data_IF_987430121428
#
_entry.id   IF_987430121428
#
_cell.length_a   1.000
_cell.length_b   1.000
_cell.length_c   1.000
_cell.angle_alpha   90.00
_cell.angle_beta   90.00
_cell.angle_gamma   90.00
#
_symmetry.space_group_name_H-M   'P 1'
#
loop_
_entity.id
_entity.type
_entity.pdbx_description
1 polymer ?
#
# COMPACT_ATOMS: atom_id res chain seq x y z
N UNK A 1 -45.91 46.62 18.61
CA UNK A 1 -45.23 45.36 17.95
C UNK A 1 -44.05 45.32 17.73
N UNK A 2 -43.44 44.86 18.64
CA UNK A 2 -41.81 44.44 18.71
C UNK A 2 -41.64 43.26 17.90
N UNK A 3 -40.74 43.34 16.70
CA UNK A 3 -40.12 42.18 16.19
C UNK A 3 -38.89 41.72 16.58
N UNK A 4 -39.09 40.48 17.23
CA UNK A 4 -38.00 39.37 17.90
C UNK A 4 -37.27 38.97 16.45
N UNK A 5 -35.89 39.62 16.32
CA UNK A 5 -34.60 39.11 14.90
C UNK A 5 -34.37 37.83 16.08
N UNK A 6 -34.86 36.37 15.39
CA UNK A 6 -34.11 35.50 15.96
C UNK A 6 -33.02 35.54 14.71
N UNK A 7 -31.62 35.38 15.75
CA UNK A 7 -30.22 35.49 15.36
C UNK A 7 -30.04 33.77 15.19
N UNK A 8 -30.12 33.52 13.49
CA UNK A 8 -29.63 31.89 13.38
C UNK A 8 -28.42 32.06 13.59
N UNK A 9 -27.62 31.55 14.50
CA UNK A 9 -25.83 31.46 14.27
C UNK A 9 -26.06 29.72 13.15
N UNK A 10 -25.54 30.45 12.12
CA UNK A 10 -24.83 29.36 11.37
C UNK A 10 -23.63 29.08 11.85
N UNK A 11 -23.50 27.51 12.96
CA UNK A 11 -22.04 27.50 12.74
C UNK A 11 -22.12 26.67 11.39
N UNK A 12 -20.67 27.12 10.80
CA UNK A 12 -19.82 26.89 9.92
C UNK A 12 -18.97 25.91 10.10
N UNK A 13 -19.32 24.56 10.14
CA UNK A 13 -18.53 23.52 10.66
C UNK A 13 -17.20 23.79 9.58
N UNK A 14 -16.69 24.22 9.71
CA UNK A 14 -15.00 23.96 8.74
C UNK A 14 -14.50 22.52 8.97
N UNK A 15 -14.70 21.63 8.63
CA UNK A 15 -14.24 20.23 7.93
C UNK A 15 -12.47 20.35 7.85
N UNK A 16 -11.79 20.80 8.92
CA UNK A 16 -10.22 20.62 9.00
C UNK A 16 -10.21 19.34 8.07
N UNK A 17 -9.98 19.25 7.39
CA UNK A 17 -8.93 17.88 6.45
C UNK A 17 -7.40 17.97 6.73
N UNK A 18 -7.32 17.44 7.95
CA UNK A 18 -6.13 17.18 8.45
C UNK A 18 -5.59 16.44 7.99
N UNK A 19 -3.87 16.54 7.22
CA UNK A 19 -3.55 15.45 6.53
C UNK A 19 -3.11 14.07 7.40
N UNK A 20 -3.64 12.82 6.92
CA UNK A 20 -3.32 11.63 7.00
C UNK A 20 -2.16 11.20 7.63
N UNK A 21 -1.66 11.74 8.66
CA UNK A 21 -0.42 11.09 9.39
C UNK A 21 -0.64 9.81 10.15
N UNK A 22 0.12 8.65 9.58
CA UNK A 22 0.49 7.46 9.80
C UNK A 22 0.95 7.20 11.49
N UNK A 23 1.23 8.27 12.04
CA UNK A 23 1.56 8.06 13.43
C UNK A 23 0.42 8.66 14.47
N UNK A 24 -0.98 8.02 14.09
CA UNK A 24 -2.05 8.46 14.54
C UNK A 24 -2.85 6.99 14.29
N UNK A 25 -3.33 6.75 15.79
CA UNK A 25 -3.85 5.17 16.28
C UNK A 25 -5.04 5.19 14.89
N UNK A 26 -4.28 4.16 14.22
CA UNK A 26 -5.07 3.39 12.97
C UNK A 26 -6.01 1.84 13.15
N UNK A 27 -6.73 1.61 12.60
CA UNK A 27 -7.41 0.64 12.85
C UNK A 27 -6.28 -1.06 12.69
N UNK A 28 -6.71 -1.52 13.50
CA UNK A 28 -5.26 -2.97 13.76
C UNK A 28 -5.77 -4.15 13.16
N UNK A 29 -5.21 -5.11 12.60
CA UNK A 29 -5.74 -6.24 12.43
C UNK A 29 -6.22 -6.72 10.98
N UNK A 30 -5.48 -7.80 10.01
CA UNK A 30 -5.95 -8.49 8.68
C UNK A 30 -7.17 -9.15 9.28
N UNK A 31 -8.13 -8.88 8.33
CA UNK A 31 -9.24 -9.62 7.81
C UNK A 31 -8.94 -10.51 6.60
N UNK A 32 -9.40 -11.90 6.66
CA UNK A 32 -9.35 -12.56 5.12
C UNK A 32 -10.28 -13.30 4.97
N UNK A 33 -11.22 -13.00 3.79
CA UNK A 33 -11.79 -13.72 3.04
C UNK A 33 -11.80 -14.91 2.91
N UNK A 34 -12.72 -15.93 3.42
CA UNK A 34 -12.57 -17.46 3.20
C UNK A 34 -12.12 -18.35 1.72
N UNK A 35 -12.17 -19.33 1.62
CA UNK A 35 -11.96 -20.06 0.70
C UNK A 35 -13.34 -20.93 0.44
N UNK A 36 -13.74 -20.19 -1.24
CA UNK A 36 -14.55 -21.43 -1.73
C UNK A 36 -14.55 -22.84 -2.17
N UNK A 37 -15.18 -23.71 -2.47
CA UNK A 37 -15.35 -24.85 -2.73
C UNK A 37 -14.55 -25.22 -4.36
N UNK A 38 -15.47 -24.36 -4.81
CA UNK A 38 -15.50 -23.88 -5.75
C UNK A 38 -14.34 -22.91 -6.63
N UNK A 39 -13.68 -22.51 -5.97
CA UNK A 39 -12.14 -21.89 -6.59
C UNK A 39 -12.13 -20.01 -6.61
N UNK A 40 -13.87 -20.15 -5.89
CA UNK A 40 -14.05 -18.80 -5.74
C UNK A 40 -13.13 -18.43 -4.47
N UNK A 41 -13.60 -16.91 -3.87
CA UNK A 41 -13.56 -16.13 -2.46
C UNK A 41 -14.91 -16.17 -2.41
N UNK A 42 -14.90 -16.90 -0.26
CA UNK A 42 -16.34 -17.16 -0.09
C UNK A 42 -16.32 -15.31 0.53
N UNK A 43 -16.16 -14.92 0.08
CA UNK A 43 -16.74 -12.96 0.77
C UNK A 43 -17.38 -13.18 1.63
N UNK A 44 -18.37 -13.35 2.31
CA UNK A 44 -19.09 -13.87 3.52
C UNK A 44 -18.84 -14.10 4.22
N UNK A 45 -17.49 -15.29 4.56
CA UNK A 45 -17.17 -15.72 5.76
C UNK A 45 -15.70 -15.03 5.71
N UNK A 46 -15.70 -14.89 7.00
CA UNK A 46 -13.99 -13.46 7.05
C UNK A 46 -13.45 -14.08 8.37
N UNK A 47 -12.19 -14.36 8.20
CA UNK A 47 -11.26 -14.89 9.09
C UNK A 47 -10.62 -13.77 9.79
N UNK A 48 -10.18 -13.41 10.93
CA UNK A 48 -9.92 -12.71 11.81
C UNK A 48 -8.20 -13.01 12.53
N UNK A 49 -7.20 -12.81 11.54
CA UNK A 49 -5.77 -13.47 11.72
C UNK A 49 -5.09 -12.34 13.40
N UNK A 50 -4.85 -13.57 13.85
CA UNK A 50 -4.05 -12.96 15.12
C UNK A 50 -2.66 -12.60 15.34
N UNK A 51 -2.46 -11.33 15.86
CA UNK A 51 -1.31 -10.63 16.04
C UNK A 51 -0.15 -11.16 16.80
N UNK A 52 1.23 -10.78 16.42
CA UNK A 52 1.98 -9.55 15.64
C UNK A 52 1.94 -9.90 14.69
N UNK A 53 2.73 -10.88 14.72
CA UNK A 53 2.53 -11.95 13.10
C UNK A 53 2.11 -12.96 12.39
N UNK A 54 0.92 -11.72 11.64
CA UNK A 54 -0.18 -12.18 11.13
C UNK A 54 0.13 -13.01 9.84
N UNK A 55 0.28 -14.27 9.93
CA UNK A 55 0.39 -15.67 8.90
C UNK A 55 -0.83 -15.47 8.18
N UNK A 56 -0.35 -15.34 6.90
CA UNK A 56 -1.14 -15.26 5.64
C UNK A 56 -0.50 -16.43 4.70
N UNK A 57 -0.75 -17.36 5.15
CA UNK A 57 -0.49 -18.77 4.65
C UNK A 57 -1.29 -19.23 3.19
N UNK A 58 -1.01 -20.18 2.00
CA UNK A 58 -1.40 -20.23 0.75
C UNK A 58 -2.79 -21.15 1.15
N UNK A 59 -3.29 -21.47 2.17
CA UNK A 59 -4.32 -21.88 2.64
C UNK A 59 -5.64 -20.95 2.79
N UNK A 60 -5.03 -19.86 3.05
CA UNK A 60 -6.30 -18.66 3.55
C UNK A 60 -6.58 -17.70 1.37
N UNK A 61 -5.30 -18.28 0.64
CA UNK A 61 -5.54 -18.24 -0.54
C UNK A 61 -5.67 -18.83 -1.88
N UNK A 62 -5.78 -18.79 -2.97
CA UNK A 62 -5.82 -19.75 -4.00
C UNK A 62 -5.14 -19.80 -5.12
N UNK A 63 -4.26 -20.63 -5.28
CA UNK A 63 -3.23 -21.18 -6.05
C UNK A 63 -3.91 -21.27 -7.53
N UNK A 64 -3.35 -20.60 -8.54
CA UNK A 64 -3.82 -20.49 -9.69
C UNK A 64 -2.33 -20.53 -10.44
N UNK A 65 -1.47 -22.15 -11.00
CA UNK A 65 -0.24 -22.07 -11.42
C UNK A 65 0.36 -21.24 -10.67
N UNK A 66 1.25 -20.27 -11.00
CA UNK A 66 2.54 -19.98 -10.41
C UNK A 66 1.86 -18.36 -9.67
N UNK A 67 0.67 -18.05 -9.54
CA UNK A 67 -0.14 -17.11 -8.69
C UNK A 67 -0.68 -17.43 -7.78
N UNK A 68 -0.58 -17.10 -6.81
CA UNK A 68 -1.17 -16.68 -5.43
C UNK A 68 -2.06 -15.50 -4.79
N UNK A 69 -3.33 -15.86 -5.26
CA UNK A 69 -4.80 -14.97 -4.72
C UNK A 69 -4.78 -14.67 -3.38
N UNK A 70 -5.22 -13.79 -2.90
CA UNK A 70 -5.31 -13.21 -1.37
C UNK A 70 -6.54 -12.13 -1.45
N UNK A 71 -7.76 -12.51 -0.95
CA UNK A 71 -9.09 -11.77 -0.62
C UNK A 71 -8.68 -10.78 0.90
N UNK A 72 -8.69 -9.75 0.70
CA UNK A 72 -8.59 -9.11 2.27
C UNK A 72 -10.13 -8.11 2.34
N UNK A 73 -10.65 -8.42 3.52
CA UNK A 73 -11.89 -7.24 3.84
C UNK A 73 -10.66 -6.10 4.34
N UNK A 74 -9.87 -6.31 5.49
CA UNK A 74 -9.06 -5.53 6.26
C UNK A 74 -7.56 -5.94 5.86
N UNK A 75 -7.16 -5.13 5.95
CA UNK A 75 -5.07 -5.43 5.85
C UNK A 75 -4.81 -3.90 6.04
N UNK A 76 -4.61 -3.82 7.41
CA UNK A 76 -3.27 -2.97 8.38
C UNK A 76 -2.85 -3.76 8.97
N UNK A 77 -1.57 -2.87 9.33
CA UNK A 77 -0.33 -3.42 10.03
C UNK A 77 0.40 -2.55 10.60
N UNK A 78 0.04 -2.55 12.08
CA UNK A 78 0.58 -1.58 13.76
C UNK A 78 2.53 -1.81 13.29
N UNK A 79 3.40 -0.60 13.76
CA UNK A 79 4.22 -0.55 14.30
C UNK A 79 4.24 -1.69 15.62
N UNK A 80 5.58 -2.65 14.96
CA UNK A 80 6.24 -3.95 15.47
C UNK A 80 5.12 -4.94 15.27
N UNK A 81 4.12 -4.80 14.16
CA UNK A 81 3.98 -6.01 13.68
C UNK A 81 4.29 -6.24 12.39
N UNK A 82 4.11 -7.90 11.55
CA UNK A 82 4.27 -8.13 10.58
C UNK A 82 2.64 -8.69 10.11
N UNK A 83 3.07 -8.63 8.51
CA UNK A 83 2.11 -9.40 7.13
C UNK A 83 2.89 -10.63 7.08
N UNK A 84 2.85 -11.97 7.37
CA UNK A 84 3.88 -12.93 6.59
C UNK A 84 3.13 -13.75 5.61
N UNK A 85 3.24 -13.23 4.47
CA UNK A 85 3.02 -14.22 2.97
C UNK A 85 3.91 -15.64 3.56
N UNK A 86 3.31 -16.81 3.06
CA UNK A 86 3.76 -17.82 2.95
C UNK A 86 3.65 -18.64 1.94
N UNK A 87 3.83 -19.68 1.35
CA UNK A 87 3.35 -20.52 0.26
C UNK A 87 4.76 -22.02 -0.42
N UNK A 88 4.35 -22.49 -1.41
CA UNK A 88 5.00 -23.49 -2.53
C UNK A 88 6.42 -22.39 -3.03
N UNK A 89 7.64 -22.69 -2.73
CA UNK A 89 8.28 -21.84 -3.82
C UNK A 89 8.04 -22.01 -5.31
N UNK A 90 6.55 -22.33 -5.81
CA UNK A 90 6.51 -23.04 -6.78
C UNK A 90 6.04 -21.15 -7.33
N UNK A 91 5.40 -20.68 -6.41
CA UNK A 91 4.76 -19.07 -6.67
C UNK A 91 5.38 -18.20 -7.04
N UNK A 92 5.57 -17.67 -8.14
CA UNK A 92 6.13 -16.23 -8.85
C UNK A 92 5.34 -14.95 -8.12
N UNK A 93 4.32 -15.02 -8.28
CA UNK A 93 3.43 -13.73 -7.98
C UNK A 93 2.25 -13.58 -6.99
N UNK A 94 2.44 -13.43 -5.60
CA UNK A 94 1.58 -12.96 -4.66
C UNK A 94 0.60 -12.21 -4.93
N UNK A 95 -0.23 -12.26 -5.25
CA UNK A 95 -1.82 -11.00 -5.42
C UNK A 95 -3.13 -11.12 -4.85
N UNK A 96 -2.85 -9.57 -4.40
CA UNK A 96 -3.69 -9.77 -3.05
C UNK A 96 -4.48 -8.07 -3.22
N UNK A 97 -5.60 -8.51 -2.72
CA UNK A 97 -6.45 -6.91 -2.74
C UNK A 97 -7.46 -6.77 -1.67
N UNK A 98 -7.56 -5.94 -1.11
CA UNK A 98 -8.76 -5.16 -0.32
C UNK A 98 -9.67 -4.64 -0.49
N UNK A 99 -10.86 -4.93 -0.20
CA UNK A 99 -12.39 -5.17 -0.52
C UNK A 99 -13.61 -4.59 0.50
N UNK A 100 -12.95 -3.75 1.99
CA UNK A 100 -13.85 -3.91 2.77
C UNK A 100 -14.00 -2.01 2.22
N UNK A 101 -13.72 -1.46 1.66
CA UNK A 101 -13.92 0.32 1.42
C UNK A 101 -13.17 1.13 2.32
N UNK A 102 -11.62 0.42 3.02
CA UNK A 102 -11.18 1.53 3.79
C UNK A 102 -9.72 1.58 3.48
N UNK A 103 -8.98 2.59 4.14
CA UNK A 103 -7.69 2.61 3.20
C UNK A 103 -6.97 1.55 4.31
N UNK A 104 -5.72 0.84 3.59
CA UNK A 104 -4.47 0.17 3.97
C UNK A 104 -3.92 0.95 4.95
N UNK A 105 -3.56 1.03 6.07
CA UNK A 105 -2.59 1.51 7.08
C UNK A 105 -1.49 0.24 7.67
N UNK A 106 -0.43 1.02 6.91
CA UNK A 106 1.07 0.18 7.20
C UNK A 106 2.10 0.98 7.47
N UNK A 107 2.69 0.60 9.17
CA UNK A 107 3.80 0.89 10.13
C UNK A 107 4.31 -0.53 10.36
N UNK A 108 4.27 -1.71 9.67
CA UNK A 108 4.60 -2.58 9.89
C UNK A 108 5.82 -3.56 9.22
N UNK A 109 6.18 -4.28 9.17
CA UNK A 109 6.79 -5.52 8.29
C UNK A 109 6.02 -6.15 7.22
N UNK A 110 5.86 -6.18 5.84
CA UNK A 110 5.94 -6.68 5.14
C UNK A 110 6.08 -7.63 4.34
N UNK A 111 6.20 -8.57 4.93
CA UNK A 111 6.95 -9.96 4.59
C UNK A 111 6.66 -11.10 3.54
N UNK A 112 7.31 -11.38 3.05
CA UNK A 112 6.95 -12.74 2.02
C UNK A 112 8.55 -14.37 1.91
N UNK A 113 8.23 -14.65 2.60
CA UNK A 113 9.23 -16.50 3.21
C UNK A 113 9.03 -17.59 1.49
N UNK A 114 8.10 -16.49 0.63
CA UNK A 114 8.01 -17.37 -0.70
C UNK A 114 8.89 -16.86 -1.57
N UNK A 115 10.34 -17.86 -2.16
CA UNK A 115 11.14 -17.82 -2.64
C UNK A 115 11.17 -16.13 -3.63
N UNK A 116 12.16 -15.50 -4.04
CA UNK A 116 11.55 -14.46 -5.40
C UNK A 116 10.23 -13.98 -5.60
N UNK A 117 9.09 -14.49 -5.16
CA UNK A 117 8.23 -13.94 -5.30
C UNK A 117 7.79 -12.77 -5.61
N UNK A 118 6.85 -12.24 -6.00
CA UNK A 118 6.89 -10.67 -6.45
C UNK A 118 4.93 -10.67 -5.56
N UNK A 119 5.04 -9.75 -5.04
CA UNK A 119 3.79 -8.99 -3.94
C UNK A 119 3.38 -7.91 -4.81
N UNK A 120 1.75 -8.29 -5.02
CA UNK A 120 1.49 -7.33 -5.51
C UNK A 120 0.20 -7.02 -4.77
N UNK A 121 -0.24 -5.70 -4.37
CA UNK A 121 -1.54 -5.50 -3.10
C UNK A 121 -2.11 -4.16 -3.79
N UNK A 122 -3.13 -4.32 -3.89
CA UNK A 122 -4.43 -3.81 -4.73
C UNK A 122 -5.76 -3.31 -3.06
N UNK A 123 -5.52 -1.49 -3.01
CA UNK A 123 -6.46 -1.29 -1.80
C UNK A 123 -6.89 0.21 -2.97
N UNK A 124 -8.06 -0.36 -3.55
CA UNK A 124 -8.69 1.28 -4.27
C UNK A 124 -9.17 2.27 -3.46
N UNK A 125 -9.59 1.97 -1.60
CA UNK A 125 -9.67 2.69 -0.85
C UNK A 125 -8.51 3.74 -0.59
N UNK A 126 -7.15 3.21 -0.92
CA UNK A 126 -5.89 3.75 -0.64
C UNK A 126 -4.88 3.12 0.59
N UNK A 127 -3.90 3.60 0.31
CA UNK A 127 -2.78 2.93 0.91
C UNK A 127 -1.59 4.07 2.15
N UNK A 128 -1.64 3.69 3.12
CA UNK A 128 -0.97 4.84 3.64
C UNK A 128 0.41 3.84 4.67
N UNK A 129 1.26 4.17 4.04
CA UNK A 129 2.81 3.78 5.08
C UNK A 129 2.89 4.42 5.62
N UNK A 130 3.42 4.11 7.14
CA UNK A 130 3.73 4.64 7.86
C UNK A 130 5.71 4.97 8.21
N UNK A 131 5.81 5.82 8.83
CA UNK A 131 7.51 5.80 9.32
C UNK A 131 8.25 4.07 9.13
N UNK A 132 7.88 3.13 10.26
CA UNK A 132 8.48 2.17 10.51
C UNK A 132 7.99 1.09 9.75
N UNK A 133 6.96 1.58 8.61
CA UNK A 133 7.01 0.71 7.39
C UNK A 133 8.40 -0.04 6.76
N UNK A 134 8.35 -1.16 6.81
CA UNK A 134 9.24 -1.84 5.93
C UNK A 134 9.16 -3.31 4.71
N UNK A 135 9.79 -3.88 3.94
CA UNK A 135 9.75 -4.82 2.96
C UNK A 135 10.71 -5.60 3.07
N UNK A 136 10.04 -7.03 3.65
CA UNK A 136 11.01 -8.33 3.71
C UNK A 136 10.37 -9.26 2.55
N UNK A 137 10.83 -8.75 1.22
CA UNK A 137 10.51 -9.81 0.24
C UNK A 137 11.29 -9.95 -0.95
N UNK A 138 11.50 -11.17 -1.49
CA UNK A 138 12.21 -11.68 -2.35
C UNK A 138 12.41 -11.17 -3.65
N UNK A 139 10.93 -10.68 -4.10
CA UNK A 139 10.62 -10.77 -5.15
C UNK A 139 10.66 -8.93 -4.88
N UNK A 140 10.04 -8.28 -6.34
CA UNK A 140 9.48 -7.23 -6.62
C UNK A 140 8.10 -7.13 -5.75
N UNK A 141 7.92 -5.35 -5.31
CA UNK A 141 7.05 -5.41 -4.49
C UNK A 141 5.92 -4.10 -5.32
N UNK A 142 4.58 -4.39 -5.83
CA UNK A 142 3.94 -3.42 -6.25
C UNK A 142 2.68 -3.24 -5.61
N UNK A 143 2.52 -1.86 -5.53
CA UNK A 143 1.54 -1.51 -4.24
C UNK A 143 0.23 -0.17 -5.48
N UNK A 144 -1.16 -0.72 -5.45
CA UNK A 144 -2.06 0.12 -6.30
C UNK A 144 -3.09 0.78 -5.45
N UNK A 145 -3.56 1.62 -6.07
CA UNK A 145 -5.18 2.00 -5.50
C UNK A 145 -5.72 1.81 -7.08
N UNK A 146 -5.65 1.19 -7.94
CA UNK A 146 -6.24 0.55 -9.19
C UNK A 146 -7.82 -0.31 -8.58
N UNK A 147 -8.50 -0.53 -9.22
CA UNK A 147 -9.74 -0.72 -9.12
C UNK A 147 -9.50 -2.92 -9.58
N UNK A 148 -8.81 -2.88 -10.45
CA UNK A 148 -8.19 -4.36 -11.13
C UNK A 148 -7.09 -4.77 -11.00
N UNK A 149 -6.41 -5.78 -11.07
CA UNK A 149 -5.59 -6.51 -11.75
C UNK A 149 -5.97 -6.57 -13.13
N UNK A 150 -5.32 -6.43 -14.19
CA UNK A 150 -5.08 -6.93 -15.46
C UNK A 150 -4.28 -8.39 -15.88
N UNK A 151 -4.38 -9.20 -16.07
CA UNK A 151 -2.97 -10.39 -17.15
C UNK A 151 -3.21 -10.21 -18.57
N UNK A 152 -2.54 -11.06 -19.15
CA UNK A 152 -1.87 -11.24 -20.27
C UNK A 152 -2.66 -12.05 -21.15
N UNK A 153 -3.62 -12.89 -20.81
CA UNK A 153 -5.03 -13.50 -21.15
C UNK A 153 -5.94 -12.52 -21.23
N UNK A 154 -6.02 -11.21 -20.60
CA UNK A 154 -6.81 -9.89 -20.37
C UNK A 154 -8.24 -10.76 -19.40
N UNK A 155 -7.95 -11.78 -18.69
CA UNK A 155 -8.25 -11.78 -17.17
C UNK A 155 -8.81 -10.70 -16.39
N UNK A 156 -9.36 -10.35 -15.35
CA UNK A 156 -8.64 -9.40 -14.38
C UNK A 156 -9.42 -9.86 -12.83
N UNK A 157 -8.94 -8.96 -12.21
CA UNK A 157 -8.90 -9.75 -10.61
C UNK A 157 -9.94 -8.00 -9.87
N UNK A 158 -10.63 -8.08 -9.31
CA UNK A 158 -11.34 -6.70 -9.42
C UNK A 158 -11.05 -6.60 -7.63
N UNK A 159 -11.55 -5.67 -6.94
CA UNK A 159 -11.73 -5.33 -5.33
C UNK A 159 -12.76 -4.92 -5.30
N UNK A 160 -13.58 -4.62 -6.11
CA UNK A 160 -15.13 -4.51 -6.38
C UNK A 160 -15.58 -6.11 -6.28
N UNK A 161 -16.35 -6.56 -5.13
CA UNK A 161 -17.08 -7.61 -5.09
C UNK A 161 -18.18 -8.06 -6.09
N UNK A 162 -18.71 -6.73 -6.61
CA UNK A 162 -19.85 -6.62 -7.42
C UNK A 162 -19.35 -7.00 -8.95
N UNK A 163 -18.21 -7.07 -9.01
CA UNK A 163 -17.69 -7.26 -10.71
C UNK A 163 -17.44 -8.81 -10.52
N UNK A 164 -17.15 -9.00 -11.70
CA UNK A 164 -16.68 -10.39 -11.96
C UNK A 164 -15.26 -9.94 -11.42
N UNK A 165 -14.33 -11.73 -11.04
CA UNK A 165 -13.26 -12.35 -10.84
C UNK A 165 -12.52 -13.40 -11.69
N UNK A 166 -11.74 -13.33 -12.09
CA UNK A 166 -11.13 -15.05 -12.91
C UNK A 166 -9.78 -14.68 -12.38
N UNK A 167 -9.57 -16.03 -11.80
CA UNK A 167 -8.03 -16.28 -11.35
C UNK A 167 -7.69 -17.39 -12.45
N UNK A 168 -6.56 -16.52 -12.77
CA UNK A 168 -5.91 -17.01 -13.83
C UNK A 168 -3.97 -17.46 -13.68
N UNK A 169 -3.49 -18.49 -14.78
CA UNK A 169 -1.76 -18.82 -14.47
C UNK A 169 -1.51 -17.77 -15.27
N UNK A 170 -1.93 -16.80 -16.27
CA UNK A 170 -1.67 -15.77 -16.84
C UNK A 170 -0.81 -14.43 -15.78
N UNK A 171 0.08 -14.10 -16.03
CA UNK A 171 0.98 -13.26 -15.26
C UNK A 171 0.27 -11.52 -15.16
N UNK A 172 0.38 -11.27 -14.33
CA UNK A 172 -0.12 -9.41 -14.32
C UNK A 172 0.68 -9.07 -15.39
N UNK A 173 -0.34 -7.98 -15.88
CA UNK A 173 0.23 -7.15 -16.85
C UNK A 173 -0.18 -5.97 -16.70
N UNK A 174 -1.04 -5.34 -16.02
CA UNK A 174 -1.68 -4.12 -16.04
C UNK A 174 -2.42 -3.58 -14.83
N UNK A 175 -2.32 -2.54 -14.15
CA UNK A 175 -3.42 -2.16 -13.43
C UNK A 175 -4.70 -1.00 -13.77
N UNK A 176 -5.73 -1.80 -13.60
CA UNK A 176 -7.29 -0.72 -14.39
C UNK A 176 -7.89 0.03 -13.54
N UNK A 177 -7.93 1.22 -13.49
CA UNK A 177 -8.67 2.17 -13.22
C UNK A 177 -10.05 2.02 -14.01
N UNK A 178 -11.39 1.82 -13.13
CA UNK A 178 -12.69 2.29 -13.86
C UNK A 178 -13.02 3.97 -13.46
N UNK A 179 -14.62 4.01 -14.03
CA UNK A 179 -14.44 5.47 -13.95
C UNK A 179 -15.42 6.10 -12.40
N UNK A 180 -14.35 6.76 -11.91
CA UNK A 180 -14.61 7.18 -10.00
C UNK A 180 -14.72 9.17 -10.63
N UNK A 181 -14.95 9.17 -9.47
CA UNK A 181 -15.50 10.49 -9.57
C UNK A 181 -13.61 11.11 -8.96
N UNK A 182 -12.77 10.38 -8.19
CA UNK A 182 -11.69 10.69 -7.87
C UNK A 182 -11.41 9.26 -7.27
N UNK A 183 -9.80 8.88 -8.02
CA UNK A 183 -9.09 7.72 -7.17
C UNK A 183 -8.46 8.68 -5.60
N UNK A 184 -8.06 6.91 -5.35
CA UNK A 184 -7.65 7.71 -3.71
C UNK A 184 -6.18 7.42 -3.54
N UNK A 185 -5.20 8.14 -2.35
CA UNK A 185 -3.99 8.37 -2.97
C UNK A 185 -3.02 7.07 -2.33
N UNK A 186 -2.10 7.15 -2.65
CA UNK A 186 -0.75 6.49 -1.67
C UNK A 186 -0.01 7.07 -1.03
N UNK A 187 0.01 7.23 0.61
CA UNK A 187 0.83 7.89 1.16
C UNK A 187 2.14 7.11 1.83
N UNK A 188 3.24 8.07 1.78
CA UNK A 188 4.52 7.50 2.40
C UNK A 188 5.23 8.49 3.37
N UNK A 189 4.90 8.25 4.66
CA UNK A 189 5.84 9.08 5.10
C UNK A 189 6.88 8.65 5.99
N UNK A 190 8.00 8.95 5.76
CA UNK A 190 9.28 8.79 6.70
C UNK A 190 9.40 9.20 8.08
N UNK A 191 10.40 9.44 8.88
CA UNK A 191 11.06 9.36 10.34
C UNK A 191 10.80 11.09 10.64
N UNK A 192 11.63 11.49 9.49
CA UNK A 192 11.86 13.23 9.43
C UNK A 192 13.35 13.15 9.73
N UNK A 193 13.13 14.81 10.37
CA UNK A 193 14.32 15.10 11.25
C UNK A 193 15.33 14.31 12.63
N UNK A 194 15.72 13.40 12.30
CA UNK A 194 16.45 11.95 13.41
C UNK A 194 17.96 12.08 12.49
N UNK A 195 18.86 12.53 13.75
CA UNK A 195 20.85 12.16 13.94
C UNK A 195 20.29 11.30 14.20
N UNK A 196 20.01 10.31 13.05
CA UNK A 196 20.51 8.77 13.24
C UNK A 196 21.61 8.22 12.40
N UNK A 197 22.51 8.13 12.75
CA UNK A 197 24.03 7.81 11.58
C UNK A 197 24.00 6.48 11.17
N UNK A 198 22.85 5.77 11.01
CA UNK A 198 22.24 4.30 10.70
C UNK A 198 21.10 3.48 9.66
N UNK A 199 19.87 4.62 10.39
CA UNK A 199 18.65 3.82 9.46
C UNK A 199 18.11 4.97 8.44
N UNK A 200 18.37 4.19 7.39
CA UNK A 200 17.09 4.20 6.10
C UNK A 200 15.99 4.68 6.21
N UNK A 201 15.22 5.50 5.55
CA UNK A 201 14.21 5.22 6.11
C UNK A 201 13.56 5.36 4.82
N UNK A 202 11.88 4.67 4.70
CA UNK A 202 11.32 4.51 3.58
C UNK A 202 11.32 2.94 2.87
N UNK A 203 10.66 2.71 1.97
CA UNK A 203 10.48 1.27 1.84
C UNK A 203 11.71 0.93 0.78
N UNK A 204 12.02 0.02 0.80
CA UNK A 204 13.18 -0.92 0.12
C UNK A 204 13.01 -2.35 -0.12
N UNK A 205 13.56 -2.53 -1.44
CA UNK A 205 13.25 -3.93 -1.76
C UNK A 205 15.06 -4.58 -1.85
N UNK A 206 14.98 -5.65 -2.45
CA UNK A 206 16.55 -6.61 -2.47
C UNK A 206 16.46 -5.94 -3.94
N UNK A 207 18.12 -6.07 -4.20
CA UNK A 207 19.19 -5.58 -5.27
C UNK A 207 18.63 -6.20 -6.62
N UNK A 208 18.00 -5.66 -7.75
CA UNK A 208 17.11 -6.21 -9.13
C UNK A 208 15.97 -6.03 -9.17
N UNK A 209 15.48 -5.62 -7.48
CA UNK A 209 13.94 -5.85 -7.17
C UNK A 209 13.28 -4.27 -7.72
N UNK A 210 11.90 -4.53 -8.14
CA UNK A 210 11.40 -3.30 -8.54
C UNK A 210 10.02 -3.03 -7.10
N UNK A 211 10.26 -1.69 -7.24
CA UNK A 211 9.19 -1.46 -6.11
C UNK A 211 8.29 -0.10 -7.14
N UNK A 212 7.14 -0.48 -6.98
CA UNK A 212 5.69 0.11 -7.79
C UNK A 212 4.83 0.65 -7.09
N UNK A 213 4.56 2.17 -7.63
CA UNK A 213 3.36 2.85 -6.73
C UNK A 213 2.65 3.05 -8.10
N UNK A 214 1.23 2.98 -8.28
CA UNK A 214 -0.31 3.10 -9.14
C UNK A 214 -1.16 3.99 -8.43
N UNK A 215 -1.33 5.16 -8.45
CA UNK A 215 -2.95 5.71 -7.51
C UNK A 215 -3.01 6.79 -8.24
N UNK A 216 -4.30 7.11 -7.38
CA UNK A 216 -4.56 8.58 -7.89
C UNK A 216 -3.75 9.80 -7.60
N UNK A 217 -3.65 10.03 -6.33
CA UNK A 217 -2.13 10.64 -5.83
C UNK A 217 -1.41 9.65 -5.00
N UNK A 218 0.30 10.32 -5.29
CA UNK A 218 0.95 9.85 -4.57
C UNK A 218 2.14 10.77 -3.79
N UNK A 219 1.62 10.65 -2.62
CA UNK A 219 2.69 11.77 -1.68
C UNK A 219 3.71 10.84 -0.76
N UNK A 220 4.77 11.59 -0.58
CA UNK A 220 5.99 11.30 0.17
C UNK A 220 6.53 12.66 0.98
N UNK A 221 5.93 12.66 2.21
CA UNK A 221 6.11 13.01 3.25
C UNK A 221 7.21 12.81 4.55
N UNK A 222 7.78 13.82 5.17
CA UNK A 222 8.57 13.57 6.30
C UNK A 222 10.01 12.69 5.66
N UNK A 223 10.55 13.14 4.87
CA UNK A 223 11.73 12.05 4.50
C UNK A 223 12.94 12.20 5.60
N UNK A 224 13.58 11.40 5.92
CA UNK A 224 15.06 11.63 6.54
C UNK A 224 15.94 12.78 5.83
N UNK A 225 17.07 12.87 6.66
CA UNK A 225 17.65 14.17 6.27
C UNK A 225 18.63 13.42 6.51
N UNK A 226 19.77 12.79 5.66
CA UNK A 226 21.31 12.40 5.45
C UNK A 226 22.11 13.71 5.77
N UNK A 227 23.08 13.77 6.85
CA UNK A 227 23.86 15.20 7.26
C UNK A 227 25.01 14.36 6.76
N UNK A 228 25.61 14.71 5.38
CA UNK A 228 26.78 14.62 4.89
C UNK A 228 27.65 15.86 5.24
N UNK A 229 28.71 15.64 6.11
CA UNK A 229 29.95 15.91 6.54
C UNK A 229 30.81 16.24 5.26
N UNK A 230 31.08 17.39 4.39
CA UNK A 230 32.09 17.45 3.15
C UNK A 230 33.37 18.36 3.84
N UNK A 231 34.41 17.62 4.41
CA UNK A 231 35.64 18.61 5.20
C UNK A 231 36.18 18.45 4.07
N UNK A 232 36.29 20.10 3.20
CA UNK A 232 37.31 20.32 2.51
C UNK A 232 38.80 20.15 2.42
N UNK A 233 39.89 20.41 1.65
CA UNK A 233 41.06 20.37 1.78
C UNK A 233 41.29 21.48 3.35
N UNK A 234 40.82 22.47 3.45
CA UNK A 234 40.93 23.69 4.38
C UNK A 234 40.37 23.33 5.78
N UNK A 235 39.76 22.04 5.90
CA UNK A 235 38.71 21.84 7.07
C UNK A 235 37.40 22.69 7.10
N UNK A 236 36.61 23.80 6.17
CA UNK A 236 35.31 23.85 6.12
C UNK A 236 34.32 22.99 6.08
N UNK A 237 33.33 23.03 6.77
CA UNK A 237 32.35 21.62 6.99
C UNK A 237 31.51 22.28 6.23
N UNK A 238 31.02 21.76 4.83
CA UNK A 238 29.83 22.28 4.50
C UNK A 238 28.61 20.89 4.00
N UNK A 239 27.74 21.57 5.25
CA UNK A 239 26.86 20.49 5.48
C UNK A 239 25.57 20.47 4.33
N UNK A 240 25.49 19.84 3.59
CA UNK A 240 24.20 19.63 2.27
C UNK A 240 23.13 18.67 3.32
N UNK A 241 21.83 19.18 3.02
CA UNK A 241 20.44 18.93 3.13
C UNK A 241 19.70 17.72 2.07
N UNK A 242 19.55 16.88 2.24
CA UNK A 242 18.71 15.88 0.99
C UNK A 242 17.42 15.15 1.79
N UNK A 243 16.05 15.62 0.96
CA UNK A 243 15.17 14.80 1.88
C UNK A 243 15.00 13.73 1.46
N UNK A 244 14.31 12.43 2.47
CA UNK A 244 14.32 11.10 1.71
C UNK A 244 13.06 10.73 2.52
N UNK A 245 12.11 10.78 1.80
CA UNK A 245 10.92 9.61 2.12
C UNK A 245 11.63 8.74 0.64
N UNK A 246 12.16 7.59 1.14
CA UNK A 246 12.77 7.65 0.15
C UNK A 246 12.64 5.79 -0.84
N UNK A 247 12.11 5.77 -1.59
CA UNK A 247 11.88 4.63 -2.48
C UNK A 247 13.15 3.87 -3.27
N UNK A 248 13.88 2.90 -2.04
CA UNK A 248 15.27 2.63 -2.76
C UNK A 248 14.76 1.29 -3.35
N UNK A 249 14.95 0.79 -4.25
CA UNK A 249 15.49 -0.23 -5.39
C UNK A 249 16.38 -0.81 -6.03
N UNK A 250 17.54 -0.49 -5.02
CA UNK A 250 18.77 -0.67 -5.76
C UNK A 250 19.35 -1.83 -7.25
N UNK A 251 19.76 -0.90 -7.82
CA UNK A 251 19.96 -1.85 -9.49
C UNK A 251 18.54 -2.23 -10.16
N UNK A 252 17.11 -1.76 -9.65
CA UNK A 252 16.32 -2.43 -9.77
C UNK A 252 15.61 -1.03 -10.92
N UNK A 253 14.23 -1.20 -10.37
CA UNK A 253 13.06 -0.19 -10.93
C UNK A 253 12.31 0.83 -10.06
N UNK A 254 12.14 2.02 -9.88
CA UNK A 254 10.90 2.82 -8.94
C UNK A 254 10.23 3.19 -9.67
N UNK A 255 8.89 2.45 -10.41
CA UNK A 255 8.04 3.00 -11.35
C UNK A 255 6.98 3.65 -9.96
N UNK A 256 6.43 5.46 -10.45
CA UNK A 256 5.70 5.78 -10.09
C UNK A 256 4.73 6.76 -10.93
N UNK A 257 3.22 6.24 -11.12
CA UNK A 257 2.51 6.51 -11.96
C UNK A 257 1.17 6.87 -11.68
N UNK A 258 0.93 8.18 -11.72
CA UNK A 258 -0.22 9.37 -11.21
C UNK A 258 -1.04 8.63 -11.97
N UNK A 259 -2.42 8.05 -11.63
CA UNK A 259 -3.84 8.71 -12.99
C UNK A 259 -4.48 9.72 -12.05
N UNK A 260 -4.82 10.82 -12.91
CA UNK A 260 -5.99 11.60 -12.58
C UNK A 260 -6.68 11.57 -13.78
N UNK A 261 -8.06 12.17 -12.96
CA UNK A 261 -9.08 12.38 -13.87
C UNK A 261 -9.35 13.71 -13.67
N UNK A 262 -9.28 14.61 -15.30
CA UNK A 262 -9.68 16.01 -15.79
C UNK A 262 -10.91 15.75 -15.43
N UNK A 263 -11.07 16.64 -14.85
CA UNK A 263 -13.00 17.78 -14.88
C UNK A 263 -13.43 17.88 -16.38
N UNK A 264 -14.41 17.83 -16.55
CA UNK A 264 -15.32 18.42 -17.72
C UNK A 264 -15.04 19.43 -17.55
N UNK A 265 -14.56 20.47 -18.79
CA UNK A 265 -14.95 21.95 -19.09
C UNK A 265 -16.21 21.40 -19.25
N UNK A 266 -17.16 22.31 -18.10
CA UNK A 266 -18.76 22.69 -18.58
C UNK A 266 -18.53 23.92 -19.72
#
# INVERSE_FOLDING_TARGET
MMKIIKCVSIFLIIFHLSPIYADQPHPSGIIIHGKGDDGSFKTSETISLEGPDYQITAEHGKQCGTNLFHSFEQFNIHKNESATFSGPNSIENIISRVTGGSPSWINGTIRSTISNANLYLLNPSGVVFGPEASLDIGGSFHVSTADYIKFLDNHHFSADLSQDSILTTSAPSSFGFLEHEKYSSITLEGHGDEIINTTSTGLRTNNGKTISFIAGDIEITKGSYVYGTTIDDFYFSNTGKQLTGSLISPEGRTCIMKQAKWGKFD
#
